data_IF_949617487578
#
_entry.id   IF_949617487578
#
_cell.length_a   1.000
_cell.length_b   1.000
_cell.length_c   1.000
_cell.angle_alpha   90.00
_cell.angle_beta   90.00
_cell.angle_gamma   90.00
#
_symmetry.space_group_name_H-M   'P 1'
#
loop_
_entity.id
_entity.type
_entity.pdbx_description
1 polymer ?
#
# COMPACT_ATOMS: atom_id res chain seq x y z
N UNK A 1 40.99 -10.78 -46.23
CA UNK A 1 41.43 -10.58 -44.28
C UNK A 1 39.94 -10.39 -44.02
N UNK A 2 39.43 -11.24 -43.03
CA UNK A 2 37.77 -10.94 -42.37
C UNK A 2 37.56 -9.65 -41.80
N UNK A 3 36.82 -8.59 -41.61
CA UNK A 3 36.08 -7.15 -40.88
C UNK A 3 36.68 -7.47 -39.38
N UNK A 4 36.71 -8.29 -38.47
CA UNK A 4 37.08 -8.77 -37.44
C UNK A 4 39.15 -8.26 -37.56
N UNK A 5 39.77 -8.85 -38.34
CA UNK A 5 40.99 -8.53 -38.35
C UNK A 5 41.54 -7.25 -39.05
N UNK A 6 40.11 -6.22 -40.19
CA UNK A 6 40.55 -4.67 -40.21
C UNK A 6 40.46 -4.30 -39.68
N UNK A 7 39.55 -4.65 -38.39
CA UNK A 7 38.91 -3.34 -37.27
C UNK A 7 40.16 -3.04 -35.91
N UNK A 8 40.88 -4.57 -36.24
CA UNK A 8 42.20 -4.59 -35.08
C UNK A 8 43.28 -3.74 -35.54
N UNK A 9 43.39 -3.90 -36.96
CA UNK A 9 44.28 -3.17 -37.78
C UNK A 9 44.05 -1.26 -37.41
N UNK A 10 42.68 -0.88 -37.28
CA UNK A 10 41.87 0.02 -38.03
C UNK A 10 42.90 0.36 -35.82
N UNK A 11 42.75 -0.17 -35.14
CA UNK A 11 42.49 0.04 -33.59
C UNK A 11 44.15 0.58 -33.62
N UNK A 12 45.38 -0.75 -34.12
CA UNK A 12 46.48 -0.39 -34.18
C UNK A 12 47.16 0.96 -34.81
N UNK A 13 46.13 1.44 -36.15
CA UNK A 13 46.61 2.65 -37.04
C UNK A 13 45.73 3.73 -36.54
N UNK A 14 45.22 3.98 -35.04
CA UNK A 14 44.57 4.48 -34.32
C UNK A 14 45.63 5.09 -32.87
N UNK A 15 46.19 4.37 -32.50
CA UNK A 15 47.23 4.41 -31.36
C UNK A 15 48.77 4.39 -31.85
N UNK A 16 49.01 3.71 -33.27
CA UNK A 16 50.46 3.66 -33.51
C UNK A 16 50.82 3.35 -35.05
N UNK A 17 51.57 4.02 -35.29
CA UNK A 17 51.65 4.04 -36.70
C UNK A 17 52.01 2.06 -37.33
N UNK A 18 51.10 1.57 -38.12
CA UNK A 18 51.27 0.64 -38.98
C UNK A 18 52.68 0.41 -39.39
N UNK A 19 52.65 -1.20 -39.38
CA UNK A 19 54.12 -1.75 -40.02
C UNK A 19 53.93 -1.78 -41.22
N UNK A 20 54.59 -1.71 -42.24
CA UNK A 20 54.50 -1.77 -43.71
C UNK A 20 53.71 -3.02 -44.50
N UNK A 21 53.77 -4.56 -43.85
CA UNK A 21 53.53 -5.82 -43.79
C UNK A 21 51.64 -5.06 -43.19
N UNK A 22 51.36 -4.28 -42.31
CA UNK A 22 49.91 -4.16 -41.84
C UNK A 22 49.30 -3.31 -42.68
N UNK A 23 49.77 -1.91 -43.24
CA UNK A 23 49.60 -1.21 -44.13
C UNK A 23 49.14 -2.01 -45.84
N UNK A 24 50.42 -3.13 -46.03
CA UNK A 24 49.86 -3.76 -47.34
C UNK A 24 48.80 -4.57 -47.09
N UNK A 25 48.66 -5.25 -45.80
CA UNK A 25 46.89 -5.96 -45.55
C UNK A 25 46.07 -4.88 -45.72
N UNK A 26 46.11 -3.99 -44.78
CA UNK A 26 44.76 -3.08 -45.04
C UNK A 26 44.06 -2.42 -45.85
N UNK A 27 45.39 -2.16 -46.95
CA UNK A 27 45.51 -1.81 -48.32
C UNK A 27 44.21 -2.57 -49.79
N UNK A 28 45.16 -4.00 -49.58
CA UNK A 28 44.54 -5.09 -50.13
C UNK A 28 43.14 -5.11 -49.41
N UNK A 29 42.66 -4.88 -48.25
CA UNK A 29 41.07 -5.35 -47.76
C UNK A 29 40.40 -3.62 -48.90
N UNK A 30 41.16 -3.24 -48.46
CA UNK A 30 39.94 -1.49 -48.72
C UNK A 30 39.71 -1.60 -50.50
N UNK A 31 40.30 -2.73 -51.09
CA UNK A 31 40.32 -2.32 -52.47
C UNK A 31 39.39 -3.29 -52.70
N UNK A 32 38.74 -4.38 -51.87
CA UNK A 32 38.31 -5.52 -52.28
C UNK A 32 36.90 -4.43 -51.49
N UNK A 33 37.07 -3.79 -50.38
CA UNK A 33 35.57 -3.58 -49.88
C UNK A 33 35.68 -1.62 -49.86
N UNK A 34 35.55 -1.29 -50.85
CA UNK A 34 35.96 0.17 -51.26
C UNK A 34 34.83 1.31 -50.26
N UNK A 35 33.64 -0.05 -50.04
CA UNK A 35 32.91 0.85 -48.09
C UNK A 35 33.31 1.15 -46.81
N UNK A 36 34.45 0.01 -46.89
CA UNK A 36 35.23 0.80 -45.64
C UNK A 36 36.51 1.62 -45.81
N UNK A 37 36.71 2.49 -47.08
CA UNK A 37 37.66 3.42 -47.32
C UNK A 37 37.12 4.45 -46.52
N UNK A 38 35.39 4.45 -46.48
CA UNK A 38 34.78 6.10 -45.82
C UNK A 38 34.98 5.34 -44.07
N UNK A 39 35.26 4.51 -43.78
CA UNK A 39 35.36 4.67 -41.82
C UNK A 39 36.23 4.52 -41.36
N UNK A 40 37.40 4.32 -42.80
CA UNK A 40 38.90 4.00 -42.66
C UNK A 40 39.96 5.59 -42.56
N UNK A 41 39.03 6.18 -43.16
CA UNK A 41 39.66 7.92 -43.60
C UNK A 41 38.67 8.39 -42.08
N UNK A 42 38.02 8.26 -41.95
CA UNK A 42 36.79 9.20 -41.40
C UNK A 42 37.50 8.85 -39.64
N UNK A 43 37.94 7.78 -39.23
CA UNK A 43 38.31 7.17 -37.98
C UNK A 43 39.72 7.77 -37.87
N UNK A 44 40.69 7.67 -38.83
CA UNK A 44 41.89 8.07 -38.50
C UNK A 44 42.08 9.52 -38.71
N UNK A 45 40.89 10.36 -39.20
CA UNK A 45 41.33 11.66 -39.46
C UNK A 45 40.70 12.21 -37.61
N UNK A 46 39.92 11.31 -37.20
CA UNK A 46 39.37 11.43 -35.52
C UNK A 46 40.62 11.17 -34.86
N UNK A 47 41.00 10.04 -34.72
CA UNK A 47 42.25 10.00 -33.97
C UNK A 47 43.14 10.68 -33.96
N UNK A 48 43.76 11.32 -35.16
CA UNK A 48 44.46 12.91 -35.76
C UNK A 48 44.03 13.79 -34.74
N UNK A 49 42.55 14.22 -35.03
CA UNK A 49 41.87 15.88 -34.53
C UNK A 49 42.15 15.61 -32.88
N UNK A 50 41.70 14.45 -32.54
CA UNK A 50 41.73 13.96 -31.02
C UNK A 50 43.03 14.28 -30.77
N UNK A 51 44.17 13.71 -31.13
CA UNK A 51 45.75 13.54 -30.47
C UNK A 51 46.07 15.43 -30.90
N UNK A 52 45.79 16.18 -31.07
CA UNK A 52 45.94 17.87 -31.12
C UNK A 52 45.36 18.03 -30.13
N UNK A 53 44.34 17.59 -29.42
CA UNK A 53 43.51 18.62 -28.02
C UNK A 53 44.71 18.19 -27.15
N UNK A 54 45.03 19.80 -26.16
CA UNK A 54 45.81 19.36 -25.10
C UNK A 54 45.29 18.44 -24.31
N UNK A 55 46.28 17.73 -23.25
CA UNK A 55 46.13 16.92 -22.30
C UNK A 55 45.19 17.68 -21.26
N UNK A 56 43.84 16.80 -20.60
CA UNK A 56 42.82 17.30 -19.91
C UNK A 56 43.47 17.84 -18.83
N UNK A 57 43.10 18.76 -18.11
CA UNK A 57 43.74 19.42 -16.74
C UNK A 57 43.27 18.34 -15.88
N UNK A 58 44.25 17.46 -15.04
CA UNK A 58 43.59 16.20 -14.15
C UNK A 58 43.88 16.91 -12.69
N UNK A 59 42.70 16.83 -12.28
CA UNK A 59 42.68 17.25 -10.34
C UNK A 59 43.52 17.10 -9.57
N UNK A 60 44.32 17.56 -8.85
CA UNK A 60 45.18 17.09 -7.75
C UNK A 60 44.15 15.67 -7.14
N UNK A 61 43.07 15.80 -6.36
CA UNK A 61 42.19 14.92 -5.59
C UNK A 61 40.90 13.98 -7.05
N UNK A 62 41.72 13.80 -7.71
CA UNK A 62 40.84 12.87 -8.84
C UNK A 62 41.03 11.41 -8.20
N UNK A 63 42.37 11.04 -7.82
CA UNK A 63 42.36 9.64 -7.23
C UNK A 63 41.28 9.88 -5.84
N UNK A 64 41.15 10.64 -5.35
CA UNK A 64 40.69 10.74 -4.04
C UNK A 64 39.06 10.63 -4.41
N UNK A 65 38.16 11.41 -5.21
CA UNK A 65 37.14 11.76 -5.31
C UNK A 65 36.39 10.36 -6.08
N UNK A 66 37.58 9.19 -7.33
CA UNK A 66 37.44 8.06 -7.23
C UNK A 66 37.14 6.73 -6.49
N UNK A 67 37.92 6.98 -5.47
CA UNK A 67 37.96 6.68 -4.45
C UNK A 67 37.05 5.75 -3.39
N UNK A 68 35.94 7.69 -3.13
CA UNK A 68 34.98 7.71 -2.79
C UNK A 68 33.98 7.92 -3.43
N UNK A 69 34.33 7.48 -4.99
CA UNK A 69 32.84 7.42 -5.58
C UNK A 69 32.28 5.56 -5.58
N UNK A 70 33.47 5.01 -5.24
CA UNK A 70 33.79 3.37 -5.49
C UNK A 70 32.85 2.90 -4.18
N UNK A 71 33.56 3.59 -3.23
CA UNK A 71 33.10 3.45 -1.79
C UNK A 71 31.52 3.55 -1.03
N UNK A 72 31.13 4.65 -2.07
CA UNK A 72 29.43 5.38 -2.17
C UNK A 72 29.16 3.68 -2.90
N UNK A 73 28.99 3.82 -3.78
CA UNK A 73 28.46 2.59 -4.75
C UNK A 73 28.58 1.25 -3.69
N UNK A 74 29.64 0.70 -3.35
CA UNK A 74 29.60 -0.26 -2.76
C UNK A 74 28.67 -0.21 -1.36
N UNK A 75 28.64 0.92 -0.28
CA UNK A 75 27.77 1.41 0.92
C UNK A 75 26.27 1.34 0.52
N UNK A 76 25.94 2.21 -1.06
CA UNK A 76 25.06 2.13 -0.97
C UNK A 76 24.00 0.80 -1.50
N UNK A 77 24.60 -0.27 -2.02
CA UNK A 77 24.46 -1.65 -2.72
C UNK A 77 24.06 -2.39 -1.04
N UNK A 78 25.26 -2.28 -0.28
CA UNK A 78 24.82 -2.43 1.21
C UNK A 78 23.64 -2.29 1.96
N UNK A 79 23.46 -0.89 2.11
CA UNK A 79 22.47 -0.20 2.64
C UNK A 79 20.68 -0.44 1.97
N UNK A 80 20.93 -0.24 0.57
CA UNK A 80 20.18 -0.85 0.20
C UNK A 80 19.39 -2.12 0.51
N UNK A 81 20.16 -3.27 0.86
CA UNK A 81 19.63 -4.61 0.79
C UNK A 81 19.11 -3.95 1.82
N UNK A 82 19.82 -3.73 3.48
CA UNK A 82 19.43 -3.37 5.02
C UNK A 82 18.01 -2.35 5.12
N UNK A 83 17.57 -1.67 4.20
CA UNK A 83 16.39 -0.57 4.36
C UNK A 83 15.48 -1.45 3.56
N UNK A 84 15.42 -2.31 2.38
CA UNK A 84 14.58 -3.25 2.20
C UNK A 84 14.41 -4.22 3.35
N UNK A 85 15.42 -5.03 3.83
CA UNK A 85 14.74 -5.74 4.42
C UNK A 85 14.00 -5.03 6.38
N UNK A 86 14.23 -3.83 6.72
CA UNK A 86 13.97 -3.20 7.15
C UNK A 86 12.43 -2.77 7.33
N UNK A 87 12.40 -2.16 6.00
CA UNK A 87 10.64 -2.19 5.65
C UNK A 87 9.66 -3.35 5.40
N UNK A 88 10.24 -4.78 5.03
CA UNK A 88 9.42 -5.78 4.55
C UNK A 88 9.54 -5.90 6.58
N UNK A 89 10.37 -6.35 6.98
CA UNK A 89 10.13 -6.00 8.93
C UNK A 89 8.67 -5.37 9.61
N UNK A 90 8.72 -3.70 8.93
CA UNK A 90 8.02 -3.17 9.35
C UNK A 90 6.81 -2.95 8.65
N UNK A 91 6.61 -3.66 7.61
CA UNK A 91 5.30 -3.94 6.86
C UNK A 91 4.58 -5.30 7.84
N UNK A 92 5.17 -5.97 8.57
CA UNK A 92 4.20 -7.04 9.07
C UNK A 92 4.22 -6.81 10.69
N UNK A 93 4.51 -5.33 10.87
CA UNK A 93 3.47 -4.77 12.61
C UNK A 93 2.11 -4.55 12.28
N UNK A 94 1.81 -4.23 11.81
CA UNK A 94 0.20 -3.88 11.07
C UNK A 94 -0.60 -5.72 11.29
N UNK A 95 -0.07 -6.39 10.81
CA UNK A 95 -0.65 -7.12 10.74
C UNK A 95 -1.23 -8.15 12.23
N UNK A 96 0.20 -7.55 13.06
CA UNK A 96 0.16 -8.14 14.23
C UNK A 96 -0.52 -7.67 15.37
N UNK A 97 -1.08 -6.46 15.08
CA UNK A 97 -2.04 -5.17 15.73
C UNK A 97 -3.67 -5.85 15.20
N UNK A 98 -3.45 -5.83 14.20
CA UNK A 98 -4.89 -6.45 13.24
C UNK A 98 -5.45 -7.77 14.13
N UNK A 99 -4.69 -8.62 13.98
CA UNK A 99 -4.69 -10.21 14.62
C UNK A 99 -5.52 -10.05 16.55
N UNK A 100 -4.94 -8.98 17.04
CA UNK A 100 -5.18 -8.90 18.60
C UNK A 100 -6.70 -8.31 18.43
N UNK A 101 -7.16 -7.20 17.32
CA UNK A 101 -8.03 -6.38 17.69
C UNK A 101 -9.35 -7.39 17.16
N UNK A 102 -9.19 -8.55 16.45
CA UNK A 102 -10.13 -9.43 16.25
C UNK A 102 -10.76 -10.46 17.01
N UNK A 103 -10.21 -10.95 17.63
CA UNK A 103 -9.88 -12.09 19.18
C UNK A 103 -10.56 -11.18 20.00
N UNK A 104 -10.10 -10.22 20.47
CA UNK A 104 -10.86 -9.11 21.76
C UNK A 104 -12.31 -9.00 21.27
N UNK A 105 -12.34 -8.49 20.00
CA UNK A 105 -14.04 -8.21 19.03
C UNK A 105 -14.79 -9.81 19.73
N UNK A 106 -14.39 -11.12 19.24
CA UNK A 106 -15.05 -12.01 19.28
C UNK A 106 -15.08 -12.71 20.47
N UNK A 107 -14.00 -12.09 21.42
CA UNK A 107 -14.52 -12.30 22.84
C UNK A 107 -15.79 -11.53 23.69
N UNK A 108 -15.74 -9.92 23.02
CA UNK A 108 -16.46 -9.51 23.17
C UNK A 108 -18.06 -9.65 23.32
N UNK A 109 -17.87 -10.37 21.77
CA UNK A 109 -19.25 -10.69 21.19
C UNK A 109 -19.51 -11.89 21.81
N UNK A 110 -18.95 -12.72 21.77
CA UNK A 110 -19.52 -14.50 22.60
C UNK A 110 -19.97 -14.03 23.97
N UNK A 111 -19.16 -13.32 24.71
CA UNK A 111 -19.96 -12.73 26.06
C UNK A 111 -21.11 -12.06 26.23
N UNK A 112 -21.34 -11.26 25.43
CA UNK A 112 -22.50 -10.55 24.83
C UNK A 112 -23.95 -11.51 24.33
N UNK A 113 -23.60 -11.81 23.67
CA UNK A 113 -24.78 -13.39 23.33
C UNK A 113 -25.01 -14.32 24.34
N UNK A 114 -24.22 -14.60 25.22
CA UNK A 114 -24.06 -15.53 26.36
C UNK A 114 -25.37 -15.30 27.43
N UNK A 115 -24.95 -13.60 27.77
CA UNK A 115 -25.88 -12.69 29.30
C UNK A 115 -27.13 -12.72 28.27
N UNK A 116 -27.57 -12.30 27.03
CA UNK A 116 -28.76 -12.00 26.19
C UNK A 116 -29.57 -13.54 26.47
N UNK A 117 -28.66 -14.48 26.28
CA UNK A 117 -29.17 -15.84 26.58
C UNK A 117 -30.05 -16.02 27.99
N UNK A 118 -28.61 -16.05 29.16
CA UNK A 118 -28.99 -16.45 30.25
C UNK A 118 -30.40 -15.04 31.14
N UNK A 119 -30.17 -13.75 30.43
CA UNK A 119 -31.88 -13.07 30.71
C UNK A 119 -32.48 -13.44 29.78
N UNK A 120 -32.80 -14.32 29.50
CA UNK A 120 -34.27 -14.71 28.02
C UNK A 120 -34.50 -15.57 29.48
N UNK A 121 -33.57 -16.37 29.64
CA UNK A 121 -34.09 -17.99 30.59
C UNK A 121 -34.42 -17.15 32.65
N UNK A 122 -34.13 -16.19 32.60
CA UNK A 122 -34.42 -15.97 33.75
C UNK A 122 -35.58 -15.09 33.84
N UNK A 123 -35.99 -14.07 32.90
CA UNK A 123 -37.51 -13.91 32.61
C UNK A 123 -38.59 -14.76 31.95
N UNK A 124 -38.27 -15.98 31.39
CA UNK A 124 -38.87 -16.92 31.29
C UNK A 124 -38.86 -17.73 32.80
N UNK A 125 -38.21 -17.86 33.36
CA UNK A 125 -38.57 -18.42 34.87
C UNK A 125 -39.74 -17.50 35.59
N UNK A 126 -39.26 -16.00 35.54
CA UNK A 126 -40.11 -14.72 36.74
C UNK A 126 -41.69 -14.49 36.05
N UNK A 127 -41.71 -14.64 34.76
CA UNK A 127 -42.82 -14.68 33.68
C UNK A 127 -43.73 -16.24 33.91
N UNK A 128 -43.13 -17.20 34.11
CA UNK A 128 -43.75 -18.79 34.43
C UNK A 128 -44.29 -18.60 36.06
N UNK A 129 -43.83 -17.78 37.36
CA UNK A 129 -44.03 -17.43 38.33
C UNK A 129 -45.29 -16.57 38.26
N UNK A 130 -45.35 -14.96 38.00
CA UNK A 130 -46.31 -14.29 37.41
C UNK A 130 -47.16 -14.62 36.83
N UNK A 131 -47.32 -15.76 35.74
CA UNK A 131 -48.36 -16.36 35.19
C UNK A 131 -48.66 -17.49 36.05
N UNK A 132 -48.65 -18.34 37.11
CA UNK A 132 -49.01 -19.04 38.08
C UNK A 132 -49.82 -18.34 39.07
N UNK A 133 -49.52 -16.78 39.27
CA UNK A 133 -49.80 -16.10 40.42
C UNK A 133 -50.96 -14.83 39.76
N UNK A 134 -50.87 -15.16 38.52
CA UNK A 134 -51.72 -14.33 37.43
C UNK A 134 -52.95 -15.04 36.70
N UNK A 135 -53.80 -15.68 37.79
CA UNK A 135 -55.23 -16.20 37.59
C UNK A 135 -56.29 -14.58 36.95
N UNK A 136 -55.44 -15.12 35.24
CA UNK A 136 -56.26 -13.91 34.88
C UNK A 136 -57.52 -13.83 35.34
N UNK A 137 -58.36 -12.50 35.65
CA UNK A 137 -59.51 -12.16 36.08
C UNK A 137 -60.11 -12.58 34.48
N UNK A 138 -61.77 -13.06 34.51
CA UNK A 138 -62.29 -13.64 33.25
C UNK A 138 -63.22 -12.03 33.12
N UNK A 139 -63.38 -12.02 31.71
CA UNK A 139 -63.36 -11.31 30.67
C UNK A 139 -64.84 -10.24 31.21
N UNK A 140 -65.24 -10.80 32.52
CA UNK A 140 -66.73 -10.32 33.18
C UNK A 140 -66.00 -9.19 33.86
N UNK A 141 -64.82 -9.18 34.53
CA UNK A 141 -64.09 -8.20 35.54
C UNK A 141 -63.88 -6.25 34.66
N UNK A 142 -63.73 -6.89 33.14
CA UNK A 142 -62.86 -5.80 32.37
C UNK A 142 -64.42 -5.26 31.92
N UNK A 143 -65.70 -5.84 31.79
CA UNK A 143 -67.15 -5.44 31.71
C UNK A 143 -67.71 -4.64 32.37
N UNK A 144 -67.35 -4.20 33.28
CA UNK A 144 -67.47 -3.43 34.86
C UNK A 144 -66.90 -2.22 34.75
N UNK A 145 -65.75 -1.80 34.13
CA UNK A 145 -64.63 -0.73 33.89
C UNK A 145 -65.62 -0.26 32.61
N UNK A 146 -66.38 -0.67 31.43
CA UNK A 146 -66.74 0.01 30.31
C UNK A 146 -67.80 0.52 30.70
N UNK A 147 -68.74 -0.12 31.76
CA UNK A 147 -69.99 0.11 32.29
C UNK A 147 -69.68 1.70 33.06
N UNK A 148 -68.87 1.70 33.86
CA UNK A 148 -68.14 2.83 34.67
C UNK A 148 -68.24 4.03 33.57
N UNK A 149 -67.11 3.63 32.18
CA UNK A 149 -66.96 4.59 31.63
C UNK A 149 -68.35 5.06 30.93
N UNK A 150 -69.46 4.11 30.64
CA UNK A 150 -70.35 4.66 30.08
C UNK A 150 -71.35 6.27 30.77
N UNK A 151 -71.58 5.46 32.16
CA UNK A 151 -71.85 5.98 33.04
C UNK A 151 -71.54 7.59 33.42
N UNK A 152 -70.09 8.00 33.10
CA UNK A 152 -69.19 9.45 33.24
C UNK A 152 -69.21 9.86 32.20
N UNK A 153 -70.07 9.52 30.70
CA UNK A 153 -70.17 10.32 29.35
C UNK A 153 -71.60 10.74 29.54
N UNK A 154 -72.39 10.49 30.11
CA UNK A 154 -73.80 10.60 30.28
C UNK A 154 -73.44 12.29 30.76
N UNK A 155 -74.30 13.23 30.17
CA UNK A 155 -74.43 14.31 30.45
C UNK A 155 -75.19 14.82 31.34
N UNK A 156 -74.39 15.03 32.77
CA UNK A 156 -75.18 15.36 34.04
C UNK A 156 -75.89 16.58 33.45
N UNK A 157 -77.29 16.52 33.05
CA UNK A 157 -77.96 17.83 33.23
C UNK A 157 -77.67 18.23 34.89
N UNK A 158 -77.10 19.35 35.13
CA UNK A 158 -76.77 19.70 36.65
C UNK A 158 -78.23 20.44 36.74
N UNK A 159 -79.54 20.12 37.61
CA UNK A 159 -80.68 20.85 38.16
C UNK A 159 -79.88 22.26 38.73
N UNK A 160 -79.52 22.98 37.57
CA UNK A 160 -79.34 24.54 38.36
C UNK A 160 -80.37 25.45 39.24
N UNK A 161 -81.39 24.89 39.23
CA UNK A 161 -82.49 25.20 40.05
C UNK A 161 -82.29 24.85 41.22
N UNK A 162 -81.20 23.97 42.37
CA UNK A 162 -81.46 23.56 44.01
C UNK A 162 -80.02 24.63 44.27
N UNK A 163 -79.90 25.63 43.75
CA UNK A 163 -78.22 26.41 44.00
C UNK A 163 -78.59 27.94 43.98
N UNK A 164 -79.71 28.14 44.04
CA UNK A 164 -80.60 29.89 43.60
C UNK A 164 -81.37 30.00 45.54
N UNK A 165 -80.83 30.10 46.39
CA UNK A 165 -81.73 30.19 47.83
C UNK A 165 -80.33 31.24 48.29
N UNK A 166 -80.00 32.43 48.40
CA UNK A 166 -79.72 33.17 49.59
C UNK A 166 -79.89 33.00 51.08
N UNK A 167 -79.03 33.13 51.78
CA UNK A 167 -78.55 33.42 53.27
C UNK A 167 -78.91 31.76 53.86
#
# INVERSE_FOLDING_TARGET
MNEGEFNRLLEAAQRRRLTAEEEASARAYLLEHPEAQVVWDDELALSQLLGQLPPAPVPSNFTTRVLQAVAREEHAVAAGAHARWRAWLRAWTPLKAAAAGSVAVLVVLLAYQQNRLSARTELARNLATFSQAAMVPGVEVLQDFDAIRLLSQLPQEVDVELTSAPQ
#
